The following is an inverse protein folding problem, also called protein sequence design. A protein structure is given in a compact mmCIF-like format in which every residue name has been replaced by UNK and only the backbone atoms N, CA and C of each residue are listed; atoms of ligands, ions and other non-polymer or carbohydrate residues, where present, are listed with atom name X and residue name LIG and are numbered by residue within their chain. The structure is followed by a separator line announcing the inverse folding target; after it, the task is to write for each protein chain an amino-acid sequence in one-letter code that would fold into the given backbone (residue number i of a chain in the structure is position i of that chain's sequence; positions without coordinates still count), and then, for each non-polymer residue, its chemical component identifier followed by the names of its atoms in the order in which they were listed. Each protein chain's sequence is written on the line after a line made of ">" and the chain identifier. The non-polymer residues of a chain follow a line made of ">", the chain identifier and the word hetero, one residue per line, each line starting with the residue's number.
data_IF_463912752059
#
_entry.id   IF_463912752059
#
_cell.length_a   1.000
_cell.length_b   1.000
_cell.length_c   1.000
_cell.angle_alpha   90.00
_cell.angle_beta   90.00
_cell.angle_gamma   90.00
#
_symmetry.space_group_name_H-M   'P 1'
#
loop_
_entity.id
_entity.type
_entity.pdbx_description
1 polymer ?
#
# COMPACT_ATOMS: atom_id res chain seq x y z
N UNK A 1 -7.17 0.15 27.91
CA UNK A 1 -6.86 -0.88 26.47
C UNK A 1 -6.70 -2.30 26.59
N UNK A 2 -7.81 -2.40 25.61
CA UNK A 2 -7.86 -3.89 25.76
C UNK A 2 -6.65 -5.01 25.06
N UNK A 3 -6.49 -6.26 25.33
CA UNK A 3 -5.90 -7.09 24.49
C UNK A 3 -5.89 -6.58 22.93
N UNK A 4 -6.76 -6.46 22.12
CA UNK A 4 -6.99 -6.58 20.91
C UNK A 4 -6.34 -5.23 20.41
N UNK A 5 -6.17 -4.10 21.38
CA UNK A 5 -5.85 -2.91 21.12
C UNK A 5 -4.05 -2.90 20.94
N UNK A 6 -3.82 -3.93 21.52
CA UNK A 6 -2.19 -3.89 21.66
C UNK A 6 -2.06 -5.06 20.86
N UNK A 7 -2.37 -6.12 20.19
CA UNK A 7 -1.95 -6.83 19.19
C UNK A 7 -2.30 -5.82 17.82
N UNK A 8 -3.24 -4.80 17.98
CA UNK A 8 -2.99 -4.06 16.72
C UNK A 8 -2.20 -3.10 16.17
N UNK A 9 -1.36 -2.71 17.58
CA UNK A 9 -0.42 -1.73 17.81
C UNK A 9 0.88 -2.51 17.13
N UNK A 10 1.08 -3.59 17.90
CA UNK A 10 2.11 -4.20 17.49
C UNK A 10 2.48 -4.86 15.80
N UNK A 11 1.52 -5.10 15.53
CA UNK A 11 1.01 -5.54 14.14
C UNK A 11 1.45 -4.24 12.89
N UNK A 12 0.81 -2.85 13.68
CA UNK A 12 0.77 -1.86 12.61
C UNK A 12 2.59 -1.02 12.89
N UNK A 13 3.48 -1.59 14.35
CA UNK A 13 4.67 -1.23 14.24
C UNK A 13 5.80 -2.03 13.63
N UNK A 14 5.20 -3.26 13.53
CA UNK A 14 5.72 -4.36 12.71
C UNK A 14 5.52 -3.92 11.22
N UNK A 15 4.36 -3.86 10.46
CA UNK A 15 3.66 -3.99 9.34
C UNK A 15 4.27 -2.24 8.61
N UNK A 16 4.76 -1.29 9.71
CA UNK A 16 5.75 0.10 9.21
C UNK A 16 7.18 0.45 9.27
N UNK A 17 7.73 -0.86 9.99
CA UNK A 17 8.97 -0.70 9.66
C UNK A 17 9.45 -0.48 8.20
N UNK A 18 11.07 -0.23 8.55
CA UNK A 18 11.92 0.17 7.12
C UNK A 18 11.59 -1.38 6.37
N UNK A 19 11.32 -2.67 6.60
CA UNK A 19 11.58 -3.97 5.80
C UNK A 19 10.27 -4.01 5.71
N UNK A 20 8.89 -3.55 6.30
CA UNK A 20 7.70 -3.59 5.76
C UNK A 20 7.51 -2.44 4.84
N UNK A 21 7.85 -1.03 4.65
CA UNK A 21 7.90 -0.46 3.85
C UNK A 21 8.91 -0.77 2.48
N UNK A 22 9.36 -1.61 2.46
CA UNK A 22 10.62 -1.85 1.31
C UNK A 22 9.33 -2.97 1.00
N UNK A 23 8.80 -4.07 1.76
CA UNK A 23 7.87 -4.94 1.09
C UNK A 23 6.62 -4.32 0.61
N UNK A 24 6.25 -3.10 1.02
CA UNK A 24 5.08 -2.48 0.10
C UNK A 24 5.37 -2.22 -1.65
N UNK A 25 6.54 -1.59 -1.02
CA UNK A 25 7.26 -0.93 -2.48
C UNK A 25 7.65 -1.80 -3.41
N UNK A 26 8.09 -2.94 -3.27
CA UNK A 26 8.60 -4.12 -3.75
C UNK A 26 7.20 -4.94 -4.88
N UNK A 27 5.98 -4.83 -3.47
CA UNK A 27 4.72 -5.03 -4.57
C UNK A 27 4.18 -4.41 -5.20
N UNK A 28 4.24 -2.54 -5.43
CA UNK A 28 3.88 -1.39 -6.39
C UNK A 28 5.12 -1.85 -7.83
N UNK A 29 5.83 -1.91 -7.14
CA UNK A 29 7.22 -2.58 -8.20
C UNK A 29 7.15 -3.37 -9.10
N UNK A 30 6.67 -4.42 -8.61
CA UNK A 30 6.37 -5.75 -9.40
C UNK A 30 5.18 -5.60 -10.17
N UNK A 31 4.13 -4.87 -9.53
CA UNK A 31 2.86 -4.38 -10.13
C UNK A 31 3.12 -3.27 -11.19
N UNK A 32 3.96 -2.65 -10.90
CA UNK A 32 4.68 -1.94 -12.34
C UNK A 32 4.99 -2.48 -13.28
N UNK A 33 5.97 -3.19 -13.23
CA UNK A 33 6.60 -3.89 -14.07
C UNK A 33 5.68 -4.87 -15.24
N UNK A 34 4.61 -5.40 -14.78
CA UNK A 34 3.49 -5.95 -14.91
C UNK A 34 2.73 -4.79 -16.12
N UNK A 35 2.76 -3.81 -15.52
CA UNK A 35 2.07 -2.97 -16.36
C UNK A 35 2.45 -2.66 -17.65
N UNK A 36 3.74 -2.02 -17.42
CA UNK A 36 4.94 -1.54 -18.35
C UNK A 36 4.84 -2.55 -19.31
N UNK A 37 4.70 -3.89 -19.15
CA UNK A 37 5.32 -4.63 -19.98
C UNK A 37 3.58 -5.25 -20.81
N UNK A 38 2.57 -4.70 -20.61
CA UNK A 38 1.30 -5.16 -21.29
C UNK A 38 0.47 -6.65 -20.08
N UNK A 39 1.16 -6.41 -19.33
CA UNK A 39 0.78 -7.96 -18.84
C UNK A 39 0.14 -8.14 -17.57
N UNK A 40 -0.68 -6.95 -17.20
CA UNK A 40 -1.11 -6.82 -16.16
C UNK A 40 -2.43 -7.40 -15.44
N UNK A 41 -3.31 -8.04 -16.87
CA UNK A 41 -4.25 -9.46 -16.63
C UNK A 41 -3.46 -10.60 -15.76
N UNK A 42 -2.60 -10.68 -15.65
CA UNK A 42 -1.35 -12.03 -15.60
C UNK A 42 -0.94 -11.46 -14.25
N UNK A 43 -1.30 -10.35 -13.50
CA UNK A 43 -0.09 -9.83 -11.87
C UNK A 43 -1.64 -9.78 -11.27
N UNK A 44 -3.47 -9.78 -11.37
CA UNK A 44 -4.06 -9.34 -10.38
C UNK A 44 -5.08 -10.16 -11.49
N UNK A 45 -6.34 -10.68 -10.54
CA UNK A 45 -7.48 -11.04 -10.88
C UNK A 45 -8.25 -9.71 -11.44
N UNK A 46 -8.23 -8.80 -10.78
CA UNK A 46 -8.83 -7.10 -10.59
C UNK A 46 -9.14 -6.53 -11.95
N UNK A 47 -10.06 -6.17 -12.52
CA UNK A 47 -11.26 -5.55 -13.38
C UNK A 47 -9.72 -4.32 -13.51
N UNK A 48 -9.61 -3.86 -14.88
CA UNK A 48 -8.42 -2.68 -14.92
C UNK A 48 -8.94 -1.32 -13.93
N UNK A 49 -10.30 -1.21 -14.36
CA UNK A 49 -11.02 -0.14 -13.55
C UNK A 49 -11.22 0.16 -12.07
N UNK A 50 -11.33 -1.41 -11.37
CA UNK A 50 -10.98 -1.19 -9.67
C UNK A 50 -9.99 -1.46 -9.61
N UNK A 51 -8.59 -2.06 -10.32
CA UNK A 51 -7.09 -1.52 -9.74
C UNK A 51 -6.71 0.05 -10.10
N UNK A 52 -7.37 0.56 -11.26
CA UNK A 52 -7.14 2.41 -11.05
C UNK A 52 -7.45 2.64 -9.96
N UNK A 53 -8.90 2.09 -9.74
CA UNK A 53 -9.56 2.94 -8.31
C UNK A 53 -8.65 2.67 -7.20
N UNK A 54 -8.00 1.68 -6.92
CA UNK A 54 -7.11 1.20 -5.29
C UNK A 54 -5.86 1.77 -5.41
N UNK A 55 -4.85 1.80 -7.01
CA UNK A 55 -4.24 2.79 -6.82
C UNK A 55 -4.14 4.72 -6.70
N UNK A 56 -5.45 5.00 -7.14
CA UNK A 56 -5.81 6.56 -6.79
C UNK A 56 -5.81 6.51 -5.40
N UNK A 57 -6.56 5.48 -5.23
CA UNK A 57 -7.19 5.27 -3.32
C UNK A 57 -5.81 5.85 -2.43
N UNK A 58 -4.87 4.91 -2.93
CA UNK A 58 -3.72 4.50 -2.06
C UNK A 58 -2.61 5.56 -2.61
N UNK A 59 -2.87 6.76 -3.68
CA UNK A 59 -1.85 7.67 -3.90
C UNK A 59 -2.86 9.10 -3.31
N UNK A 60 -3.99 8.89 -2.79
CA UNK A 60 -4.73 9.93 -2.43
C UNK A 60 -4.40 9.77 -0.57
N UNK A 61 -4.25 8.64 -0.26
CA UNK A 61 -4.02 8.38 1.11
C UNK A 61 -2.96 8.36 1.23
N UNK A 62 -1.81 8.30 0.82
CA UNK A 62 -0.34 8.62 0.89
C UNK A 62 -0.08 10.03 0.92
N UNK A 63 -0.76 11.08 0.34
CA UNK A 63 -0.85 12.32 0.07
C UNK A 63 -1.20 12.72 1.17
N UNK A 64 -2.45 12.67 1.38
CA UNK A 64 -3.17 13.28 2.99
C UNK A 64 -1.96 12.64 4.70
N UNK A 65 -1.57 11.25 4.43
CA UNK A 65 -0.52 11.27 5.19
C UNK A 65 0.48 12.03 5.54
N UNK A 66 1.64 12.25 4.61
CA UNK A 66 2.20 12.80 4.73
C UNK A 66 1.88 14.76 4.85
N UNK A 67 0.56 15.53 4.06
CA UNK A 67 0.24 16.43 4.38
C UNK A 67 -0.10 16.69 6.20
N UNK A 68 -0.35 15.05 6.88
CA UNK A 68 -1.10 15.25 8.50
C UNK A 68 0.21 15.07 8.89
N UNK A 69 1.43 14.70 8.60
CA UNK A 69 3.23 14.71 9.38
C UNK A 69 3.19 16.10 9.14
N UNK A 70 3.24 16.55 7.94
CA UNK A 70 4.00 17.85 8.13
C UNK A 70 3.28 19.47 8.46
N UNK A 71 1.78 18.83 8.66
CA UNK A 71 1.10 20.09 9.74
C UNK A 71 1.17 19.48 11.43
N UNK A 72 1.62 18.51 12.25
CA UNK A 72 1.70 17.62 13.03
C UNK A 72 3.24 17.27 13.71
#
# INVERSE_FOLDING_TARGET
>A
MGMLDRILRERIRRDYTAEGMEELFLRLDLLHDYASNGQIDEATPLSREDLRGWLNDLIYTARETLREIDEH
#
